data_IF_697495659463
#
_entry.id   IF_697495659463
#
_cell.length_a   1.000
_cell.length_b   1.000
_cell.length_c   1.000
_cell.angle_alpha   90.00
_cell.angle_beta   90.00
_cell.angle_gamma   90.00
#
_symmetry.space_group_name_H-M   'P 1'
#
loop_
_entity.id
_entity.type
_entity.pdbx_description
1 polymer ?
#
# COMPACT_ATOMS: atom_id res chain seq x y z
N UNK A 1 41.31 7.67 57.14
CA UNK A 1 40.14 7.39 56.19
C UNK A 1 39.89 8.04 54.95
N UNK A 2 40.49 7.77 53.62
CA UNK A 2 40.10 8.61 52.56
C UNK A 2 38.27 8.11 51.88
N UNK A 3 37.60 9.01 52.17
CA UNK A 3 36.84 8.69 51.40
C UNK A 3 36.87 9.33 49.80
N UNK A 4 36.84 8.25 48.92
CA UNK A 4 36.56 7.97 47.51
C UNK A 4 35.55 8.82 47.15
N UNK A 5 35.32 9.81 46.61
CA UNK A 5 34.21 10.58 46.16
C UNK A 5 33.13 9.75 45.09
N UNK A 6 31.89 10.31 44.62
CA UNK A 6 31.05 9.41 43.98
C UNK A 6 31.63 10.05 42.61
N UNK A 7 31.77 8.58 42.27
CA UNK A 7 31.69 8.23 40.40
C UNK A 7 30.42 8.85 39.90
N UNK A 8 29.41 8.19 40.26
CA UNK A 8 27.68 8.29 39.48
C UNK A 8 26.72 9.35 39.60
N UNK A 9 27.77 10.25 40.10
CA UNK A 9 26.67 11.57 40.57
C UNK A 9 27.56 12.44 39.19
N UNK A 10 28.81 12.81 38.88
CA UNK A 10 29.32 12.97 38.27
C UNK A 10 29.09 12.87 36.87
N UNK A 11 29.53 11.19 36.14
CA UNK A 11 28.46 10.73 35.14
C UNK A 11 27.12 11.53 34.93
N UNK A 12 26.27 11.44 35.31
CA UNK A 12 25.00 11.84 35.54
C UNK A 12 24.97 13.21 35.15
N UNK A 13 25.76 13.79 35.64
CA UNK A 13 25.64 15.61 35.50
C UNK A 13 26.55 16.02 33.99
N UNK A 14 27.28 15.26 33.81
CA UNK A 14 28.03 14.94 32.86
C UNK A 14 27.08 15.01 31.38
N UNK A 15 26.15 13.80 31.40
CA UNK A 15 24.95 13.09 30.59
C UNK A 15 23.68 14.31 30.13
N UNK A 16 23.80 15.62 31.27
CA UNK A 16 23.03 16.74 31.60
C UNK A 16 23.54 17.85 30.53
N UNK A 17 24.80 17.71 30.97
CA UNK A 17 25.46 19.04 30.40
C UNK A 17 25.00 19.49 28.54
N UNK A 18 24.65 20.24 27.85
CA UNK A 18 24.87 20.78 26.68
C UNK A 18 25.56 21.03 25.89
N UNK A 19 26.95 20.70 26.85
CA UNK A 19 28.42 20.27 26.33
C UNK A 19 28.86 19.33 26.04
N UNK A 20 28.14 18.14 26.32
CA UNK A 20 28.42 16.61 26.35
C UNK A 20 28.07 16.26 24.91
N UNK A 21 29.27 15.80 24.25
CA UNK A 21 29.25 14.83 22.69
C UNK A 21 29.35 13.46 23.20
N UNK A 22 28.79 12.49 22.73
CA UNK A 22 28.48 11.36 22.76
C UNK A 22 29.64 10.86 21.79
N UNK A 23 30.54 9.73 22.50
CA UNK A 23 31.56 9.08 22.04
C UNK A 23 31.39 8.76 20.25
N UNK A 24 29.97 8.13 20.03
CA UNK A 24 29.87 8.22 18.40
C UNK A 24 29.09 9.55 17.52
N UNK A 25 29.33 10.35 18.18
CA UNK A 25 29.30 11.79 17.77
C UNK A 25 29.90 12.25 16.39
N UNK A 26 30.14 11.69 15.44
CA UNK A 26 30.78 12.41 14.49
C UNK A 26 30.58 13.33 13.49
N UNK A 27 31.16 14.23 12.99
CA UNK A 27 30.88 15.34 11.71
C UNK A 27 30.07 14.35 10.61
N UNK A 28 30.97 13.77 9.65
CA UNK A 28 29.55 12.49 8.98
C UNK A 28 28.52 11.70 9.17
N UNK A 29 28.02 12.17 10.47
CA UNK A 29 26.53 11.36 10.44
C UNK A 29 26.02 12.47 10.50
N UNK A 30 24.57 11.45 9.48
CA UNK A 30 23.41 12.11 9.25
C UNK A 30 22.81 12.67 10.04
N UNK A 31 22.80 13.48 10.35
CA UNK A 31 21.41 14.39 11.68
C UNK A 31 20.43 14.42 10.82
N UNK A 32 19.59 14.16 9.81
CA UNK A 32 18.47 14.26 8.80
C UNK A 32 18.84 13.39 7.79
N UNK A 33 17.26 12.87 7.91
CA UNK A 33 17.12 11.59 6.73
C UNK A 33 17.32 12.05 5.30
N UNK A 34 16.95 13.68 5.67
CA UNK A 34 16.55 14.57 3.88
C UNK A 34 18.17 15.49 4.18
N UNK A 35 18.37 15.57 2.93
CA UNK A 35 19.52 16.88 2.26
C UNK A 35 18.56 18.35 1.63
N UNK A 36 19.29 19.14 2.56
CA UNK A 36 18.72 20.64 1.81
C UNK A 36 18.90 20.75 0.71
N UNK A 37 18.04 20.58 -0.14
CA UNK A 37 18.05 20.55 -1.59
C UNK A 37 17.11 22.40 -2.33
N UNK A 38 17.17 23.27 -1.39
CA UNK A 38 16.83 24.42 -1.48
C UNK A 38 15.24 24.69 -1.69
N UNK A 39 14.59 23.74 -2.32
CA UNK A 39 13.10 23.64 -2.04
C UNK A 39 12.50 23.39 -0.77
N UNK A 40 13.09 22.76 -0.07
CA UNK A 40 12.79 21.66 0.99
C UNK A 40 13.20 21.91 2.54
N UNK A 41 13.63 23.32 2.26
CA UNK A 41 14.22 24.20 3.75
C UNK A 41 13.45 23.93 5.27
N UNK A 42 11.98 24.32 4.61
CA UNK A 42 10.84 24.08 6.18
C UNK A 42 10.81 22.68 6.92
N UNK A 43 10.92 21.75 6.18
CA UNK A 43 10.81 20.39 6.36
C UNK A 43 12.79 19.71 7.00
N UNK A 44 13.04 20.41 5.98
CA UNK A 44 15.04 19.55 6.00
C UNK A 44 15.24 20.38 7.66
N UNK A 45 15.10 21.66 8.17
CA UNK A 45 14.93 22.63 8.87
C UNK A 45 14.10 22.01 10.49
N UNK A 46 13.15 21.65 10.31
CA UNK A 46 12.34 20.71 11.50
C UNK A 46 12.76 19.50 11.63
N UNK A 47 13.34 19.09 11.14
CA UNK A 47 13.98 17.25 11.47
C UNK A 47 15.58 17.77 11.62
N UNK A 48 16.32 18.34 11.31
CA UNK A 48 17.41 18.46 11.97
C UNK A 48 17.27 19.53 12.90
N UNK A 49 16.46 20.18 13.55
CA UNK A 49 16.05 20.95 14.43
C UNK A 49 15.69 19.53 15.88
N UNK A 50 14.84 18.66 15.27
CA UNK A 50 14.41 17.60 16.44
C UNK A 50 15.71 16.72 16.56
N UNK A 51 16.61 16.70 15.48
CA UNK A 51 17.92 15.69 15.99
C UNK A 51 18.65 16.72 17.02
N UNK A 52 18.71 17.86 16.83
CA UNK A 52 19.85 18.20 18.11
C UNK A 52 18.94 18.62 18.98
N UNK A 53 17.51 18.66 18.90
CA UNK A 53 16.70 18.94 20.15
C UNK A 53 16.89 17.57 21.58
N UNK A 54 16.68 16.25 20.49
CA UNK A 54 17.17 14.82 21.05
C UNK A 54 18.73 14.79 21.72
N UNK A 55 19.33 15.40 21.21
CA UNK A 55 20.74 15.55 21.45
C UNK A 55 21.24 16.81 22.41
N UNK A 56 20.00 17.65 22.80
CA UNK A 56 19.97 19.02 23.79
C UNK A 56 21.47 20.21 23.11
N UNK A 57 21.07 20.07 22.31
CA UNK A 57 21.86 21.12 21.33
C UNK A 57 21.08 22.28 20.60
N UNK A 58 20.20 22.23 20.91
CA UNK A 58 19.28 23.56 20.05
C UNK A 58 19.67 24.86 20.68
N UNK A 59 19.88 24.84 21.76
CA UNK A 59 20.74 26.28 22.25
C UNK A 59 21.45 26.83 21.60
N UNK A 60 22.48 26.21 20.85
CA UNK A 60 23.13 26.57 19.92
C UNK A 60 22.98 27.28 18.64
N UNK A 61 22.24 26.72 18.64
CA UNK A 61 20.99 27.52 17.17
C UNK A 61 20.62 29.01 17.50
N UNK A 62 19.83 28.20 18.64
CA UNK A 62 19.19 29.88 18.93
C UNK A 62 19.77 31.07 19.40
N UNK A 63 21.07 30.68 20.22
CA UNK A 63 21.92 31.28 21.07
C UNK A 63 21.46 31.55 22.24
N UNK A 64 20.64 30.86 22.75
CA UNK A 64 20.37 30.55 24.59
C UNK A 64 21.18 30.73 24.76
N UNK A 65 22.35 28.98 24.24
CA UNK A 65 23.70 28.65 25.00
C UNK A 65 24.47 29.90 24.24
N UNK A 66 24.96 31.15 24.87
CA UNK A 66 26.35 32.09 24.68
C UNK A 66 27.60 31.39 25.01
N UNK A 67 28.40 31.61 23.83
CA UNK A 67 30.20 31.37 24.45
C UNK A 67 30.57 31.90 25.56
N UNK A 68 30.65 31.24 26.66
CA UNK A 68 31.36 31.68 28.24
C UNK A 68 32.63 32.11 28.28
N UNK A 69 32.59 33.87 28.38
CA UNK A 69 33.68 34.64 28.85
C UNK A 69 34.23 34.24 30.27
N UNK A 70 35.53 34.13 30.20
CA UNK A 70 36.63 33.73 31.43
C UNK A 70 36.44 32.46 32.25
N UNK A 71 35.86 31.78 31.31
CA UNK A 71 35.71 29.74 31.57
C UNK A 71 36.75 29.33 30.72
N UNK A 72 37.88 29.02 30.57
CA UNK A 72 38.76 28.55 29.28
C UNK A 72 37.84 27.12 29.27
N UNK A 73 37.69 26.40 30.53
CA UNK A 73 37.64 24.87 30.06
C UNK A 73 35.87 24.53 29.78
N UNK A 74 35.21 25.65 29.94
CA UNK A 74 33.82 25.57 29.59
C UNK A 74 34.10 26.02 28.05
N UNK A 75 34.79 27.06 27.41
CA UNK A 75 34.99 28.04 26.65
C UNK A 75 35.16 26.66 24.85
N UNK A 76 36.42 25.75 25.69
CA UNK A 76 36.46 24.84 24.70
C UNK A 76 35.80 23.21 24.85
N UNK A 77 34.72 23.27 25.50
CA UNK A 77 34.07 22.70 25.17
C UNK A 77 32.69 23.17 24.79
N UNK A 78 32.62 24.43 24.52
CA UNK A 78 31.65 25.21 23.72
C UNK A 78 31.86 25.49 22.03
N UNK A 79 33.32 25.38 22.52
CA UNK A 79 33.60 25.53 20.74
C UNK A 79 34.03 24.36 20.11
N UNK A 80 34.19 22.98 20.75
CA UNK A 80 33.76 21.32 20.29
C UNK A 80 32.42 21.49 19.69
N UNK A 81 31.81 21.56 20.57
CA UNK A 81 30.48 21.54 20.33
C UNK A 81 30.00 22.12 19.12
N UNK A 82 29.90 23.33 19.45
CA UNK A 82 29.40 24.11 17.71
C UNK A 82 30.44 23.43 16.44
N UNK A 83 31.57 23.54 16.20
CA UNK A 83 32.08 22.72 15.67
C UNK A 83 31.44 21.55 14.94
N UNK A 84 31.31 21.10 16.18
CA UNK A 84 30.28 19.45 15.13
C UNK A 84 29.09 19.95 15.43
N UNK A 85 28.53 20.61 15.32
CA UNK A 85 26.88 21.17 14.83
C UNK A 85 26.98 21.92 13.47
N UNK A 86 28.36 22.79 13.16
CA UNK A 86 28.62 23.17 11.95
C UNK A 86 28.96 22.24 10.94
N UNK A 87 29.79 20.95 11.51
CA UNK A 87 29.84 19.79 10.79
C UNK A 87 28.80 18.67 10.34
N UNK A 88 27.77 18.85 11.28
CA UNK A 88 26.31 18.18 10.88
C UNK A 88 25.32 19.27 9.81
N UNK A 89 25.34 20.45 9.80
CA UNK A 89 24.73 21.37 9.22
C UNK A 89 25.64 20.90 7.84
N UNK A 90 26.85 21.23 7.67
CA UNK A 90 27.68 21.14 6.15
C UNK A 90 27.12 19.48 5.17
N UNK A 91 26.92 18.18 6.17
CA UNK A 91 26.99 17.00 5.80
C UNK A 91 25.69 17.13 5.53
N UNK A 92 24.56 17.86 6.12
CA UNK A 92 23.08 17.82 5.64
C UNK A 92 22.62 18.85 4.92
N UNK A 93 23.71 19.47 3.82
CA UNK A 93 23.35 19.84 2.91
C UNK A 93 23.63 19.22 1.25
N UNK A 94 22.96 19.50 0.47
CA UNK A 94 23.20 18.06 -0.60
C UNK A 94 24.36 18.90 -1.27
N UNK A 95 25.45 18.57 -1.84
CA UNK A 95 26.76 18.36 -2.52
C UNK A 95 26.30 19.56 -3.38
N UNK A 96 25.73 19.76 -4.17
CA UNK A 96 25.63 21.04 -5.41
C UNK A 96 24.98 22.49 -4.48
N UNK A 97 24.88 22.34 -3.45
CA UNK A 97 24.35 23.58 -2.62
C UNK A 97 25.69 24.22 -1.58
N UNK A 98 26.36 22.98 -1.06
CA UNK A 98 27.74 23.17 -0.39
C UNK A 98 28.78 24.45 -0.99
N UNK A 99 29.00 25.23 -2.14
CA UNK A 99 29.75 25.70 -2.15
C UNK A 99 29.27 27.35 -2.25
N UNK A 100 27.45 27.32 -2.12
CA UNK A 100 26.77 28.50 -2.11
C UNK A 100 27.22 28.51 -0.48
N UNK A 101 26.99 27.99 0.82
CA UNK A 101 27.18 27.86 1.82
C UNK A 101 28.01 28.45 2.51
N UNK A 102 28.45 30.25 3.04
CA UNK A 102 29.36 30.74 3.45
C UNK A 102 30.39 29.61 5.15
N UNK A 103 30.59 29.07 5.11
CA UNK A 103 31.64 28.35 6.19
C UNK A 103 31.86 29.63 7.32
N UNK A 104 31.17 29.73 8.54
CA UNK A 104 31.05 30.31 9.77
C UNK A 104 31.87 30.05 10.76
N UNK A 105 32.44 30.02 11.71
CA UNK A 105 33.08 30.15 12.68
C UNK A 105 31.59 30.01 13.96
N UNK A 106 30.33 30.16 13.83
CA UNK A 106 29.43 30.30 14.54
C UNK A 106 28.41 29.34 14.04
N UNK A 107 27.32 28.13 14.48
CA UNK A 107 26.72 27.64 14.37
C UNK A 107 25.27 27.91 14.16
N UNK A 108 25.14 29.25 14.76
CA UNK A 108 23.96 30.15 14.90
C UNK A 108 24.04 31.14 13.55
N UNK A 109 25.66 31.41 13.38
CA UNK A 109 25.32 32.57 12.45
C UNK A 109 25.40 32.11 10.98
N UNK A 110 25.46 30.77 10.70
CA UNK A 110 25.50 29.48 9.83
C UNK A 110 24.09 29.55 9.56
N UNK A 111 23.35 29.08 10.33
CA UNK A 111 21.60 28.73 10.56
C UNK A 111 21.15 29.64 10.05
N UNK A 112 21.16 30.94 10.88
CA UNK A 112 20.65 32.61 9.96
C UNK A 112 21.00 33.01 8.69
N UNK A 113 22.01 32.22 8.35
CA UNK A 113 22.26 32.34 6.72
C UNK A 113 21.65 31.78 5.87
N UNK A 114 21.56 30.12 6.18
CA UNK A 114 21.02 29.47 5.54
C UNK A 114 18.89 29.17 5.42
N UNK A 115 18.72 29.93 6.67
CA UNK A 115 17.40 30.68 6.52
C UNK A 115 16.96 31.70 6.13
N UNK A 116 17.78 32.75 6.02
CA UNK A 116 17.34 34.05 4.86
C UNK A 116 17.84 33.79 3.41
N UNK A 117 18.61 32.54 3.11
CA UNK A 117 18.83 32.22 2.09
C UNK A 117 17.38 31.36 1.33
N UNK A 118 16.94 30.55 1.99
CA UNK A 118 16.15 29.35 1.59
C UNK A 118 14.75 29.20 1.95
N UNK A 119 14.70 30.41 3.09
CA UNK A 119 13.38 30.45 3.74
C UNK A 119 12.32 31.62 2.89
N UNK A 120 13.09 32.07 1.63
CA UNK A 120 12.67 33.27 0.74
C UNK A 120 11.95 32.38 -0.13
N UNK A 121 10.09 33.30 0.11
CA UNK A 121 9.34 32.71 -0.64
C UNK A 121 8.12 31.82 -0.11
N UNK A 122 7.83 31.79 0.84
CA UNK A 122 6.23 31.19 1.49
C UNK A 122 5.72 31.25 0.45
N UNK A 123 4.47 32.34 -0.06
CA UNK A 123 3.73 32.31 -0.46
C UNK A 123 3.85 31.84 -2.36
N UNK A 124 5.22 31.99 -2.73
CA UNK A 124 5.23 31.43 -4.09
C UNK A 124 5.32 30.03 -3.95
N UNK A 125 5.75 29.43 -2.58
CA UNK A 125 6.40 28.10 -2.57
C UNK A 125 4.48 27.34 -2.25
N UNK A 126 4.16 28.15 -1.58
CA UNK A 126 2.44 27.84 -1.10
C UNK A 126 1.78 27.69 -2.52
N UNK A 127 2.07 28.70 -3.59
CA UNK A 127 1.28 28.61 -4.48
C UNK A 127 1.81 27.16 -5.58
N UNK A 128 3.34 26.95 -5.29
CA UNK A 128 3.71 26.04 -6.06
C UNK A 128 3.54 24.29 -5.45
N UNK A 129 3.40 24.29 -4.05
CA UNK A 129 2.66 23.42 -3.84
C UNK A 129 1.17 22.92 -3.82
N UNK A 130 0.40 24.17 -3.64
CA UNK A 130 -1.20 24.06 -4.59
C UNK A 130 -0.94 23.50 -6.14
N UNK A 131 0.10 23.58 -6.89
CA UNK A 131 0.20 23.46 -8.37
C UNK A 131 -0.11 21.77 -8.29
N UNK A 132 1.52 21.49 -7.39
CA UNK A 132 2.15 19.91 -6.81
C UNK A 132 0.64 19.30 -6.65
N UNK A 133 -0.13 19.43 -5.95
CA UNK A 133 -1.35 18.80 -5.72
C UNK A 133 -2.54 18.59 -6.37
N UNK A 134 -2.35 19.81 -7.30
CA UNK A 134 -3.71 19.63 -8.35
C UNK A 134 -3.19 19.13 -9.36
N UNK A 135 -2.10 19.09 -9.97
CA UNK A 135 -1.04 17.95 -10.84
C UNK A 135 -1.17 16.59 -10.17
N UNK A 136 -0.54 15.97 -8.84
CA UNK A 136 -0.80 14.66 -8.29
C UNK A 136 -1.48 14.07 -9.13
N UNK A 137 -1.42 12.81 -9.39
CA UNK A 137 -1.97 12.04 -9.61
C UNK A 137 -1.61 10.78 -9.70
N UNK A 138 -2.31 9.06 -9.66
CA UNK A 138 -1.81 7.96 -9.15
C UNK A 138 -1.24 7.34 -10.36
N UNK A 139 -1.46 7.82 -11.74
CA UNK A 139 -0.87 6.87 -12.59
C UNK A 139 -0.49 6.38 -13.04
N UNK A 140 -1.19 4.94 -12.45
CA UNK A 140 -0.67 3.84 -12.65
C UNK A 140 -0.46 2.98 -11.24
N UNK A 141 0.37 3.93 -10.38
CA UNK A 141 1.11 3.69 -8.92
C UNK A 141 -0.16 2.64 -8.12
N UNK A 142 0.32 1.86 -7.02
CA UNK A 142 -0.20 1.74 -5.91
C UNK A 142 -0.70 2.85 -5.46
N UNK A 143 -2.25 2.96 -4.76
CA UNK A 143 -2.93 3.54 -4.61
C UNK A 143 -2.14 4.27 -2.67
N UNK A 144 -1.05 3.84 -2.46
CA UNK A 144 -0.36 3.72 -1.02
C UNK A 144 0.83 4.22 -1.53
N UNK A 145 1.21 4.33 -2.69
CA UNK A 145 2.62 5.30 -3.29
C UNK A 145 1.95 6.53 -3.56
N UNK A 146 0.44 6.51 -4.21
CA UNK A 146 -0.21 7.45 -4.73
C UNK A 146 -0.56 8.48 -3.11
N UNK A 147 -0.63 7.88 -2.42
CA UNK A 147 -1.25 8.56 -0.97
C UNK A 147 0.00 9.36 -0.45
N UNK A 148 0.70 8.22 -0.23
CA UNK A 148 2.17 8.72 0.48
C UNK A 148 2.88 10.15 -0.42
N UNK A 149 2.76 10.10 -2.15
CA UNK A 149 3.14 11.23 -2.17
C UNK A 149 2.10 12.86 -2.21
N UNK A 150 0.95 12.52 -1.80
CA UNK A 150 -0.13 13.42 -1.79
C UNK A 150 0.07 14.24 -0.10
N UNK A 151 0.00 13.16 0.54
CA UNK A 151 0.37 13.27 2.10
C UNK A 151 1.37 13.91 2.18
N UNK A 152 2.63 13.70 1.53
CA UNK A 152 3.94 14.93 1.68
C UNK A 152 3.73 16.08 1.33
N UNK A 153 3.27 16.28 0.28
CA UNK A 153 2.64 17.68 -0.09
C UNK A 153 1.89 18.43 0.87
N UNK A 154 1.04 17.88 1.34
CA UNK A 154 -0.32 18.26 2.09
C UNK A 154 0.64 19.13 3.76
N UNK A 155 1.67 18.06 4.48
CA UNK A 155 2.55 17.99 5.30
C UNK A 155 3.08 19.68 5.36
N UNK A 156 3.73 19.70 3.70
CA UNK A 156 4.72 20.67 3.08
C UNK A 156 3.86 21.75 3.47
N UNK A 157 2.73 21.71 2.71
CA UNK A 157 1.98 22.83 2.71
C UNK A 157 1.34 23.37 3.79
N UNK A 158 0.86 22.83 5.11
CA UNK A 158 0.66 22.55 6.73
C UNK A 158 1.91 23.32 7.20
N UNK A 159 2.99 22.97 6.99
CA UNK A 159 4.08 23.38 7.57
C UNK A 159 4.35 25.18 7.25
N UNK A 160 4.01 25.62 6.03
CA UNK A 160 3.92 26.50 5.45
C UNK A 160 2.58 27.73 5.76
N UNK A 161 1.41 27.03 5.35
CA UNK A 161 0.49 27.65 5.91
C UNK A 161 0.60 27.22 6.92
N UNK A 162 0.46 28.42 8.54
CA UNK A 162 -0.25 28.01 9.95
C UNK A 162 -1.72 28.38 10.07
N UNK A 163 -2.23 28.59 8.83
CA UNK A 163 -3.84 28.48 8.64
C UNK A 163 -4.41 29.32 9.40
N UNK A 164 -5.76 28.73 9.95
CA UNK A 164 -6.34 29.61 11.12
C UNK A 164 -6.30 29.88 12.18
N UNK A 165 -5.92 30.85 13.14
CA UNK A 165 -6.10 30.74 14.54
C UNK A 165 -7.16 31.56 14.86
N UNK A 166 -7.56 30.52 16.03
CA UNK A 166 -8.99 30.95 16.98
C UNK A 166 -8.62 32.48 17.41
N UNK A 167 -9.19 33.18 17.98
CA UNK A 167 -8.85 34.46 18.54
C UNK A 167 -9.00 34.22 19.84
N UNK A 168 -9.81 32.92 20.36
CA UNK A 168 -9.92 32.00 21.74
C UNK A 168 -8.58 31.07 22.21
N UNK A 169 -7.42 31.37 21.25
CA UNK A 169 -6.09 30.19 21.87
C UNK A 169 -6.43 28.86 21.85
N UNK A 170 -7.88 28.70 22.35
CA UNK A 170 -8.32 26.94 22.96
C UNK A 170 -8.17 25.86 20.92
N UNK A 171 -7.63 24.93 20.94
CA UNK A 171 -7.48 24.10 19.75
C UNK A 171 -9.00 23.54 19.89
N UNK A 172 -9.34 23.34 21.03
CA UNK A 172 -11.18 22.90 20.54
C UNK A 172 -12.35 23.83 20.65
N UNK A 173 -11.76 25.12 19.97
CA UNK A 173 -12.66 25.67 20.13
C UNK A 173 -13.84 25.81 18.49
N UNK A 174 -15.27 25.67 18.93
CA UNK A 174 -16.32 25.88 17.33
C UNK A 174 -15.61 25.68 16.13
N UNK A 175 -14.93 26.80 16.57
CA UNK A 175 -14.11 27.43 14.76
C UNK A 175 -13.46 27.00 14.60
N UNK A 176 -12.58 26.31 15.73
CA UNK A 176 -10.98 25.52 15.20
C UNK A 176 -11.75 24.24 14.24
N UNK A 177 -12.81 23.33 14.96
CA UNK A 177 -13.14 22.53 14.35
C UNK A 177 -13.88 22.30 12.87
N UNK A 178 -14.36 23.09 12.88
CA UNK A 178 -15.04 23.94 11.78
C UNK A 178 -13.66 24.04 10.48
N UNK A 179 -12.82 24.63 10.52
CA UNK A 179 -11.69 24.76 9.63
C UNK A 179 -11.41 23.74 9.79
N UNK A 180 -10.52 22.73 10.35
CA UNK A 180 -10.33 21.44 10.18
C UNK A 180 -10.90 20.90 9.64
N UNK A 181 -12.42 20.48 9.74
CA UNK A 181 -13.14 19.56 8.90
C UNK A 181 -13.77 19.96 7.47
N UNK A 182 -13.18 21.60 7.41
CA UNK A 182 -13.24 22.32 5.84
C UNK A 182 -11.98 21.49 4.98
N UNK A 183 -10.98 21.48 5.78
CA UNK A 183 -9.59 21.26 5.75
C UNK A 183 -9.49 19.62 4.97
N UNK A 184 -9.61 18.66 5.97
CA UNK A 184 -10.08 17.38 5.47
C UNK A 184 -10.97 17.10 4.27
N UNK A 185 -12.06 17.54 4.40
CA UNK A 185 -13.44 17.63 3.20
C UNK A 185 -12.16 18.15 1.65
N UNK A 186 -11.50 18.73 2.31
CA UNK A 186 -10.70 19.47 0.85
C UNK A 186 -9.78 18.37 0.48
N UNK A 187 -9.06 17.69 1.55
CA UNK A 187 -7.83 16.75 1.12
C UNK A 187 -8.59 15.50 0.65
N UNK A 188 -9.73 14.89 1.62
CA UNK A 188 -10.51 14.23 0.43
C UNK A 188 -10.71 14.59 -0.56
N UNK A 189 -11.28 15.40 -0.84
CA UNK A 189 -11.76 15.76 -2.79
C UNK A 189 -10.42 15.71 -3.25
N UNK A 190 -9.64 16.24 -2.99
CA UNK A 190 -8.15 16.61 -3.92
C UNK A 190 -7.55 14.78 -4.21
N UNK A 191 -7.32 13.98 -3.15
CA UNK A 191 -7.24 12.30 -3.35
C UNK A 191 -8.09 11.90 -4.06
N UNK A 192 -9.47 11.69 -4.15
CA UNK A 192 -10.64 11.12 -4.75
C UNK A 192 -10.14 11.65 -6.38
N UNK A 193 -9.82 13.05 -6.79
CA UNK A 193 -9.98 13.62 -8.02
C UNK A 193 -8.93 12.72 -8.70
N UNK A 194 -7.54 12.62 -7.84
CA UNK A 194 -6.24 12.52 -8.80
C UNK A 194 -5.94 10.88 -8.31
N UNK A 195 -6.65 10.06 -8.32
CA UNK A 195 -7.16 8.65 -8.35
C UNK A 195 -7.36 8.12 -9.62
N UNK A 196 -6.68 7.02 -10.53
CA UNK A 196 -7.27 6.64 -11.74
C UNK A 196 -8.82 6.45 -11.94
N UNK A 197 -9.54 7.05 -13.04
CA UNK A 197 -10.84 6.88 -13.18
C UNK A 197 -10.99 5.75 -13.92
N UNK A 198 -10.49 5.02 -14.53
CA UNK A 198 -10.75 3.38 -15.08
C UNK A 198 -10.73 2.56 -13.88
N UNK A 199 -10.17 2.80 -12.75
CA UNK A 199 -9.62 1.57 -11.85
C UNK A 199 -11.11 1.92 -10.79
N UNK A 200 -10.67 3.33 -10.46
CA UNK A 200 -11.91 3.51 -9.31
C UNK A 200 -13.21 4.49 -9.55
N UNK A 201 -13.44 5.05 -10.36
CA UNK A 201 -14.69 6.00 -11.08
C UNK A 201 -15.72 5.72 -10.09
N UNK A 202 -16.27 4.02 -10.24
CA UNK A 202 -17.54 4.04 -9.70
C UNK A 202 -17.41 4.00 -7.66
N UNK A 203 -16.94 3.90 -7.05
CA UNK A 203 -16.29 3.64 -5.79
C UNK A 203 -15.99 5.33 -5.71
N UNK A 204 -15.37 5.97 -6.64
CA UNK A 204 -15.21 7.72 -6.57
C UNK A 204 -16.85 8.29 -6.40
N UNK A 205 -17.60 8.18 -7.50
CA UNK A 205 -18.69 8.60 -7.86
C UNK A 205 -19.43 7.96 -6.67
N UNK A 206 -19.57 6.81 -5.61
CA UNK A 206 -20.13 6.68 -4.80
C UNK A 206 -20.02 7.38 -3.47
N UNK A 207 -18.60 7.35 -3.00
CA UNK A 207 -18.25 8.30 -1.96
C UNK A 207 -18.34 9.29 -2.51
N UNK A 208 -18.29 10.17 -2.83
CA UNK A 208 -18.56 11.73 -3.69
C UNK A 208 -20.12 11.71 -3.62
N UNK A 209 -21.25 10.35 -3.80
CA UNK A 209 -22.58 10.97 -3.61
C UNK A 209 -23.05 10.76 -2.41
N UNK A 210 -22.28 9.95 -1.43
CA UNK A 210 -22.67 10.22 -0.05
C UNK A 210 -22.57 11.41 0.56
N UNK A 211 -23.78 12.09 1.71
CA UNK A 211 -24.19 13.32 2.07
C UNK A 211 -23.33 13.19 3.52
N UNK A 212 -22.28 11.80 3.79
CA UNK A 212 -21.77 12.13 5.29
C UNK A 212 -20.63 12.68 5.38
N UNK A 213 -20.24 13.55 6.42
CA UNK A 213 -18.99 13.60 6.31
C UNK A 213 -18.07 12.42 6.03
N UNK A 214 -17.22 12.51 5.45
CA UNK A 214 -16.18 11.83 5.08
C UNK A 214 -14.76 12.25 5.60
N UNK A 215 -14.41 10.99 6.26
CA UNK A 215 -12.78 11.23 6.91
C UNK A 215 -11.95 10.62 6.08
N UNK A 216 -10.56 11.27 5.85
CA UNK A 216 -10.17 10.74 4.87
C UNK A 216 -9.32 9.60 5.50
N UNK A 217 -9.08 8.98 6.33
CA UNK A 217 -8.61 7.57 6.44
C UNK A 217 -9.68 6.71 6.34
N UNK A 218 -11.06 6.89 6.69
CA UNK A 218 -12.16 5.80 6.21
C UNK A 218 -12.03 6.17 4.49
N UNK A 219 -12.54 7.19 3.62
CA UNK A 219 -12.14 6.94 2.25
C UNK A 219 -10.72 6.35 2.03
N UNK A 220 -9.78 6.13 2.52
CA UNK A 220 -8.31 5.62 2.38
C UNK A 220 -8.52 4.09 2.73
N UNK A 221 -9.38 3.58 3.25
CA UNK A 221 -9.58 2.44 4.10
C UNK A 221 -10.31 1.54 2.62
N UNK A 222 -11.42 2.39 2.78
CA UNK A 222 -12.35 1.90 1.86
C UNK A 222 -11.45 1.97 0.04
N UNK A 223 -10.62 2.58 -0.42
CA UNK A 223 -10.20 2.62 -1.32
C UNK A 223 -9.49 1.75 -1.44
N UNK A 224 -8.54 1.27 -0.26
CA UNK A 224 -7.61 0.04 -0.15
C UNK A 224 -8.18 -1.33 -0.26
N UNK A 225 -9.18 -1.58 0.33
CA UNK A 225 -10.09 -2.59 -0.22
C UNK A 225 -10.71 -3.09 -1.35
N UNK A 226 -11.23 -1.71 -2.08
CA UNK A 226 -11.22 -2.13 -3.32
C UNK A 226 -10.25 -2.17 -4.34
N UNK A 227 -9.01 -1.61 -4.07
CA UNK A 227 -7.69 -1.99 -4.91
C UNK A 227 -7.24 -3.52 -4.70
N UNK A 228 -7.54 -4.26 -3.10
CA UNK A 228 -7.16 -5.74 -2.93
C UNK A 228 -8.73 -6.25 -3.94
N UNK A 229 -9.58 -5.84 -3.80
CA UNK A 229 -11.35 -6.45 -4.82
C UNK A 229 -10.82 -6.57 -5.80
N UNK A 230 -10.26 -5.31 -6.91
CA UNK A 230 -9.77 -4.97 -8.45
C UNK A 230 -8.60 -6.20 -8.80
N UNK A 231 -8.09 -6.70 -7.70
CA UNK A 231 -6.84 -7.04 -7.76
C UNK A 231 -6.91 -8.54 -8.16
N UNK A 232 -8.09 -9.05 -6.89
CA UNK A 232 -8.32 -10.17 -6.96
C UNK A 232 -9.06 -11.02 -8.21
N UNK A 233 -10.24 -9.80 -8.76
CA UNK A 233 -10.63 -9.96 -9.86
C UNK A 233 -9.82 -10.09 -10.89
N UNK A 234 -9.17 -9.42 -11.11
CA UNK A 234 -7.95 -9.48 -11.99
C UNK A 234 -7.28 -10.75 -12.13
N UNK A 235 -7.03 -11.38 -10.93
CA UNK A 235 -6.18 -12.44 -11.00
C UNK A 235 -7.02 -13.73 -11.43
N UNK A 236 -8.33 -13.83 -11.39
CA UNK A 236 -9.66 -14.73 -12.16
C UNK A 236 -8.98 -14.37 -13.27
N UNK A 237 -9.28 -13.32 -14.32
CA UNK A 237 -8.94 -13.39 -15.42
C UNK A 237 -8.09 -13.32 -16.34
N UNK A 238 -6.95 -13.34 -15.52
CA UNK A 238 -5.58 -14.22 -16.12
C UNK A 238 -4.96 -15.27 -15.58
N UNK A 239 -5.94 -16.23 -15.32
CA UNK A 239 -6.01 -17.63 -15.19
C UNK A 239 -6.17 -18.23 -16.53
N UNK A 240 -5.26 -17.91 -18.00
CA UNK A 240 -5.75 -18.97 -19.14
C UNK A 240 -6.35 -20.68 -18.82
N UNK A 241 -6.87 -20.82 -18.91
CA UNK A 241 -7.34 -22.46 -19.13
C UNK A 241 -6.22 -22.61 -20.06
N UNK A 242 -4.98 -22.93 -19.57
CA UNK A 242 -4.15 -23.70 -20.70
C UNK A 242 -5.20 -24.89 -19.85
N UNK A 243 -5.40 -26.10 -20.54
CA UNK A 243 -4.93 -26.76 -21.44
C UNK A 243 -4.29 -28.16 -21.60
N UNK A 244 -5.10 -28.86 -20.47
CA UNK A 244 -4.66 -30.37 -20.42
C UNK A 244 -4.76 -31.14 -21.71
N UNK A 245 -4.16 -30.86 -22.44
CA UNK A 245 -4.85 -31.84 -24.22
C UNK A 245 -4.50 -32.88 -23.41
N UNK A 246 -5.48 -34.22 -23.55
CA UNK A 246 -5.28 -35.50 -23.62
C UNK A 246 -6.75 -36.00 -24.47
N UNK A 247 -6.04 -36.00 -25.63
CA UNK A 247 -6.28 -36.93 -26.78
C UNK A 247 -8.07 -37.35 -26.60
N UNK A 248 -8.69 -37.15 -27.40
CA UNK A 248 -9.89 -37.64 -28.26
C UNK A 248 -10.72 -38.68 -27.35
N UNK A 249 -11.46 -38.81 -26.60
CA UNK A 249 -12.84 -39.45 -26.71
C UNK A 249 -13.91 -38.94 -26.04
N UNK A 250 -14.94 -39.06 -27.10
CA UNK A 250 -16.13 -38.87 -26.97
C UNK A 250 -16.60 -38.56 -25.45
N UNK A 251 -17.54 -37.71 -25.09
CA UNK A 251 -18.46 -38.36 -23.73
C UNK A 251 -20.02 -38.34 -24.59
N UNK A 252 -20.85 -38.75 -24.15
CA UNK A 252 -22.37 -38.65 -24.40
C UNK A 252 -22.78 -36.80 -24.19
N UNK A 253 -24.04 -37.16 -24.63
CA UNK A 253 -24.73 -35.87 -24.42
C UNK A 253 -25.62 -35.85 -22.95
N UNK A 254 -25.30 -35.95 -21.61
CA UNK A 254 -25.81 -35.40 -20.28
C UNK A 254 -26.81 -34.41 -20.37
N UNK A 255 -27.86 -34.47 -20.15
CA UNK A 255 -29.28 -33.73 -19.90
C UNK A 255 -29.28 -32.66 -19.43
N UNK A 256 -28.72 -31.43 -20.20
CA UNK A 256 -29.00 -30.05 -19.23
C UNK A 256 -30.51 -29.66 -19.37
N UNK A 257 -30.93 -29.12 -18.03
CA UNK A 257 -32.39 -29.06 -18.46
C UNK A 257 -32.44 -27.25 -18.71
N UNK A 258 -33.33 -26.96 -19.72
CA UNK A 258 -33.51 -26.30 -20.46
C UNK A 258 -34.52 -25.67 -19.85
N UNK A 259 -34.55 -23.69 -19.40
CA UNK A 259 -35.72 -23.62 -18.60
C UNK A 259 -36.89 -23.82 -19.90
N UNK A 260 -38.42 -23.70 -19.42
CA UNK A 260 -39.66 -23.80 -20.13
C UNK A 260 -39.94 -22.92 -21.52
N UNK A 261 -39.40 -21.64 -21.15
CA UNK A 261 -39.22 -20.85 -22.32
C UNK A 261 -38.36 -21.06 -23.31
N UNK A 262 -37.45 -21.49 -23.22
CA UNK A 262 -35.96 -21.91 -24.45
C UNK A 262 -36.77 -23.17 -25.21
N UNK A 263 -37.35 -24.37 -24.55
CA UNK A 263 -37.72 -25.66 -25.22
C UNK A 263 -38.93 -24.81 -26.00
N UNK A 264 -39.84 -24.23 -25.54
CA UNK A 264 -40.66 -23.56 -26.58
C UNK A 264 -40.15 -23.16 -27.88
N UNK A 265 -39.51 -21.84 -28.08
CA UNK A 265 -39.07 -21.43 -29.16
C UNK A 265 -38.29 -22.69 -29.87
N UNK A 266 -37.21 -23.43 -29.41
CA UNK A 266 -36.69 -24.43 -30.43
C UNK A 266 -37.54 -24.94 -31.03
N UNK A 267 -39.17 -25.84 -30.78
CA UNK A 267 -40.30 -26.45 -30.87
C UNK A 267 -40.58 -26.05 -32.46
N UNK A 268 -41.06 -24.29 -32.03
CA UNK A 268 -41.72 -23.80 -33.26
C UNK A 268 -40.74 -23.71 -34.58
N UNK A 269 -39.91 -23.84 -34.36
CA UNK A 269 -38.46 -23.28 -35.35
C UNK A 269 -38.13 -24.40 -36.40
N UNK A 270 -38.16 -25.71 -35.61
CA UNK A 270 -38.18 -27.18 -36.26
C UNK A 270 -39.53 -27.58 -37.00
N UNK A 271 -40.45 -27.07 -36.60
CA UNK A 271 -42.16 -27.52 -37.39
C UNK A 271 -41.67 -26.41 -38.35
N UNK A 272 -41.18 -25.65 -38.74
CA UNK A 272 -41.50 -24.62 -39.67
C UNK A 272 -40.02 -24.92 -40.83
N UNK A 273 -39.21 -25.63 -40.20
CA UNK A 273 -38.47 -26.27 -41.53
C UNK A 273 -38.59 -27.28 -42.24
N UNK A 274 -38.66 -27.21 -43.86
CA UNK A 274 -38.79 -28.34 -44.60
C UNK A 274 -37.23 -28.76 -45.51
N UNK A 275 -37.44 -29.84 -45.03
CA UNK A 275 -36.46 -30.64 -45.65
C UNK A 275 -36.23 -30.76 -47.63
N UNK A 276 -35.25 -29.43 -47.74
CA UNK A 276 -34.94 -29.60 -49.25
C UNK A 276 -34.93 -30.84 -50.02
N UNK A 277 -34.52 -32.09 -49.23
CA UNK A 277 -34.59 -33.34 -50.11
C UNK A 277 -35.86 -34.73 -50.10
N UNK A 278 -36.72 -34.57 -49.04
CA UNK A 278 -37.66 -35.09 -49.20
C UNK A 278 -39.23 -34.71 -49.27
N UNK A 279 -39.12 -33.04 -49.31
CA UNK A 279 -40.18 -31.64 -48.87
C UNK A 279 -41.22 -32.33 -47.79
N UNK A 280 -40.70 -32.67 -46.81
CA UNK A 280 -41.61 -32.95 -45.67
C UNK A 280 -40.88 -32.26 -44.30
N UNK A 281 -41.55 -31.60 -43.81
CA UNK A 281 -41.57 -30.36 -42.42
C UNK A 281 -41.03 -31.27 -41.21
N UNK A 282 -40.49 -30.38 -40.31
CA UNK A 282 -39.81 -30.78 -39.16
C UNK A 282 -38.52 -31.40 -39.13
N UNK A 283 -37.74 -31.68 -40.18
CA UNK A 283 -36.21 -32.13 -39.86
C UNK A 283 -35.25 -31.35 -41.00
N UNK A 284 -34.38 -31.24 -40.86
CA UNK A 284 -33.03 -30.56 -41.69
C UNK A 284 -32.25 -31.63 -42.70
N UNK A 285 -32.69 -31.82 -44.22
CA UNK A 285 -31.14 -32.62 -45.17
C UNK A 285 -30.48 -33.62 -44.05
N UNK A 286 -29.91 -33.27 -43.10
CA UNK A 286 -28.65 -33.79 -42.27
C UNK A 286 -29.38 -35.15 -41.31
N UNK A 287 -31.09 -34.89 -41.15
CA UNK A 287 -32.06 -35.71 -39.86
C UNK A 287 -32.57 -36.46 -40.95
N UNK A 288 -32.34 -36.00 -42.19
CA UNK A 288 -33.61 -36.77 -43.60
C UNK A 288 -33.83 -38.80 -43.43
N UNK A 289 -34.22 -39.51 -43.04
CA UNK A 289 -34.66 -40.49 -43.15
C UNK A 289 -34.23 -41.46 -44.48
N UNK A 290 -34.54 -40.49 -45.69
CA UNK A 290 -34.43 -41.07 -46.86
C UNK A 290 -32.80 -40.88 -47.64
N UNK A 291 -31.96 -40.12 -46.80
CA UNK A 291 -30.88 -40.17 -46.96
C UNK A 291 -30.02 -40.91 -46.22
N UNK A 292 -30.46 -40.81 -45.07
CA UNK A 292 -29.92 -41.62 -43.61
C UNK A 292 -29.73 -43.40 -43.66
N UNK A 293 -31.39 -43.67 -44.66
CA UNK A 293 -31.73 -44.66 -44.46
C UNK A 293 -32.65 -45.03 -43.36
N UNK A 294 -33.73 -46.01 -43.67
CA UNK A 294 -35.29 -45.78 -42.69
C UNK A 294 -34.72 -46.78 -41.30
N UNK A 295 -35.03 -46.60 -40.21
CA UNK A 295 -34.15 -47.86 -39.29
C UNK A 295 -35.51 -48.72 -38.90
N UNK A 296 -35.47 -49.58 -38.68
CA UNK A 296 -35.73 -50.86 -38.84
C UNK A 296 -37.30 -50.94 -38.04
N UNK A 297 -37.58 -49.95 -36.94
CA UNK A 297 -38.67 -49.67 -36.52
C UNK A 297 -39.50 -49.16 -37.05
N UNK A 298 -39.27 -48.07 -38.40
CA UNK A 298 -40.05 -47.31 -39.29
C UNK A 298 -41.48 -48.05 -39.53
N UNK A 299 -41.37 -49.22 -39.97
CA UNK A 299 -42.82 -49.78 -40.72
C UNK A 299 -44.19 -50.35 -39.63
N UNK A 300 -43.38 -50.16 -38.46
CA UNK A 300 -44.40 -50.27 -37.90
C UNK A 300 -45.96 -49.18 -36.90
N UNK A 301 -44.96 -48.05 -37.28
CA UNK A 301 -46.27 -46.81 -36.54
C UNK A 301 -47.03 -46.01 -37.99
N UNK A 302 -46.76 -46.65 -39.01
CA UNK A 302 -47.84 -46.23 -40.03
C UNK A 302 -48.92 -47.16 -40.60
N UNK A 303 -48.99 -47.94 -39.80
CA UNK A 303 -50.47 -48.61 -39.75
C UNK A 303 -52.07 -48.18 -39.27
N UNK A 304 -52.23 -47.12 -40.05
CA UNK A 304 -53.31 -46.16 -39.90
C UNK A 304 -54.92 -47.43 -39.54
N UNK A 305 -55.07 -46.55 -38.06
CA UNK A 305 -56.58 -47.45 -38.03
C UNK A 305 -57.63 -46.34 -38.17
N UNK A 306 -58.69 -46.62 -39.01
CA UNK A 306 -59.86 -46.12 -39.34
C UNK A 306 -60.55 -45.79 -37.77
N UNK A 307 -61.23 -44.22 -37.96
CA UNK A 307 -62.59 -43.74 -37.95
C UNK A 307 -63.04 -44.07 -36.12
N UNK A 308 -63.09 -42.46 -35.44
CA UNK A 308 -64.14 -42.66 -34.69
C UNK A 308 -63.81 -40.93 -33.57
N UNK A 309 -65.03 -40.66 -33.70
CA UNK A 309 -65.50 -39.25 -33.11
C UNK A 309 -65.82 -39.87 -31.75
N UNK A 310 -65.51 -38.70 -31.04
CA UNK A 310 -65.98 -38.89 -29.40
C UNK A 310 -65.83 -37.36 -29.01
N UNK A 311 -66.87 -36.33 -28.81
CA UNK A 311 -66.84 -34.87 -28.02
C UNK A 311 -67.15 -35.68 -26.33
N UNK A 312 -66.82 -34.25 -25.54
CA UNK A 312 -67.35 -34.29 -23.96
C UNK A 312 -66.52 -33.34 -23.17
N UNK A 313 -66.33 -32.08 -22.73
CA UNK A 313 -67.20 -31.77 -21.64
C UNK A 313 -67.24 -31.46 -20.52
N UNK A 314 -66.73 -30.31 -19.92
CA UNK A 314 -66.33 -29.82 -18.39
C UNK A 314 -64.99 -30.36 -17.57
N UNK A 315 -65.29 -28.92 -16.69
CA UNK A 315 -65.81 -27.91 -16.17
C UNK A 315 -64.89 -27.45 -15.62
N UNK A 316 -65.23 -25.85 -15.28
CA UNK A 316 -64.03 -24.93 -13.87
C UNK A 316 -64.87 -25.52 -12.36
N UNK A 317 -63.91 -25.42 -10.98
CA UNK A 317 -63.00 -24.54 -10.51
C UNK A 317 -63.22 -23.57 -9.27
N UNK A 318 -62.55 -23.70 -8.15
CA UNK A 318 -61.81 -23.03 -7.23
C UNK A 318 -63.16 -22.40 -6.03
N UNK A 319 -62.61 -22.92 -4.87
CA UNK A 319 -63.07 -21.96 -3.58
C UNK A 319 -62.25 -23.41 -2.51
N UNK A 320 -61.49 -22.76 -1.55
CA UNK A 320 -60.98 -21.76 -0.71
C UNK A 320 -61.83 -21.89 1.18
N UNK A 321 -60.54 -21.59 1.77
CA UNK A 321 -61.35 -21.23 3.41
C UNK A 321 -61.10 -22.76 4.22
N UNK A 322 -60.97 -22.82 5.29
CA UNK A 322 -60.42 -22.07 6.44
C UNK A 322 -60.13 -22.78 8.00
N UNK A 323 -58.31 -22.28 8.23
CA UNK A 323 -58.45 -21.92 9.96
C UNK A 323 -57.85 -22.78 10.98
N UNK A 324 -56.79 -22.90 11.48
CA UNK A 324 -57.74 -22.96 13.08
C UNK A 324 -56.81 -23.98 13.69
N UNK A 325 -55.64 -23.69 14.73
CA UNK A 325 -54.82 -24.60 15.43
C UNK A 325 -54.20 -24.84 16.43
N UNK A 326 -53.42 -24.00 17.61
CA UNK A 326 -52.15 -24.12 18.52
C UNK A 326 -51.80 -24.77 19.00
N UNK A 327 -50.36 -25.56 19.75
CA UNK A 327 -50.43 -26.18 20.74
C UNK A 327 -49.00 -26.82 21.72
N UNK A 328 -48.35 -26.18 21.66
CA UNK A 328 -47.10 -27.13 22.37
C UNK A 328 -47.07 -28.36 22.71
N UNK A 329 -45.17 -28.99 22.46
CA UNK A 329 -44.63 -29.46 23.50
C UNK A 329 -43.84 -30.83 23.29
N UNK A 330 -42.31 -30.66 23.28
CA UNK A 330 -41.36 -31.63 23.87
C UNK A 330 -40.65 -32.57 23.25
N UNK A 331 -39.37 -31.65 23.37
CA UNK A 331 -37.91 -32.85 23.98
C UNK A 331 -37.80 -34.23 23.08
N UNK A 332 -36.70 -34.00 22.63
CA UNK A 332 -35.58 -34.74 22.58
C UNK A 332 -34.61 -35.46 21.73
N UNK A 333 -33.25 -35.98 22.00
CA UNK A 333 -32.42 -36.95 20.92
C UNK A 333 -32.35 -36.24 20.02
N UNK A 334 -30.76 -35.64 19.30
CA UNK A 334 -29.59 -35.94 20.42
C UNK A 334 -28.47 -36.96 19.13
N UNK A 335 -28.26 -36.66 18.40
CA UNK A 335 -26.67 -37.82 17.86
C UNK A 335 -26.58 -36.97 16.03
N UNK A 336 -24.67 -37.11 15.92
CA UNK A 336 -23.22 -36.95 16.53
C UNK A 336 -22.73 -36.48 14.95
N UNK A 337 -22.24 -35.25 15.50
CA UNK A 337 -20.77 -35.13 14.40
C UNK A 337 -19.89 -35.99 15.00
N UNK A 338 -19.10 -35.93 13.49
CA UNK A 338 -17.93 -37.19 14.30
C UNK A 338 -16.96 -36.09 14.01
N UNK A 339 -15.80 -35.60 14.85
CA UNK A 339 -14.83 -34.99 15.08
C UNK A 339 -13.92 -36.66 14.46
N UNK A 340 -13.07 -36.07 13.55
CA UNK A 340 -11.86 -36.90 13.63
C UNK A 340 -10.57 -36.19 14.18
N UNK A 341 -9.46 -36.96 15.50
CA UNK A 341 -8.87 -36.62 16.18
C UNK A 341 -7.36 -37.57 15.44
N UNK A 342 -6.62 -36.45 14.81
CA UNK A 342 -5.36 -37.27 14.64
C UNK A 342 -3.93 -37.05 15.54
N UNK A 343 -3.97 -37.50 16.68
CA UNK A 343 -2.59 -37.58 17.57
C UNK A 343 -1.32 -37.55 16.81
N UNK A 344 -0.34 -37.04 16.45
CA UNK A 344 0.65 -37.21 17.64
C UNK A 344 2.00 -36.19 17.11
N UNK A 345 3.21 -35.46 18.45
CA UNK A 345 4.17 -35.21 18.30
C UNK A 345 4.69 -34.29 17.12
N UNK A 346 4.94 -33.39 18.03
CA UNK A 346 6.68 -32.81 18.53
C UNK A 346 7.57 -32.36 17.41
N UNK A 347 7.83 -30.91 17.18
CA UNK A 347 8.75 -29.81 17.41
C UNK A 347 8.74 -28.40 17.38
N UNK A 348 8.78 -28.11 18.47
CA UNK A 348 8.58 -26.21 18.46
C UNK A 348 10.21 -26.06 18.33
N UNK A 349 9.49 -25.06 16.60
CA UNK A 349 10.50 -24.46 16.32
C UNK A 349 9.71 -22.73 16.17
N UNK A 350 10.21 -21.73 16.85
CA UNK A 350 9.04 -20.44 16.79
C UNK A 350 10.15 -19.78 15.79
N UNK A 351 9.07 -19.48 14.53
CA UNK A 351 9.30 -18.75 13.13
C UNK A 351 9.28 -17.80 13.02
N UNK A 352 10.61 -16.81 12.95
CA UNK A 352 10.21 -15.38 12.46
C UNK A 352 10.21 -15.55 11.09
N UNK A 353 9.86 -14.55 9.99
CA UNK A 353 9.45 -14.37 8.46
C UNK A 353 10.66 -13.42 7.70
N UNK A 354 11.58 -14.35 7.27
CA UNK A 354 12.64 -13.58 6.91
C UNK A 354 13.43 -13.96 6.38
N UNK A 355 13.75 -15.24 5.97
CA UNK A 355 15.11 -15.79 5.86
C UNK A 355 14.86 -17.56 4.84
N UNK A 356 14.97 -17.26 3.54
CA UNK A 356 14.75 -18.75 3.08
C UNK A 356 15.80 -20.18 3.54
N UNK A 357 14.71 -21.31 4.17
CA UNK A 357 14.99 -22.10 4.38
C UNK A 357 16.38 -22.96 3.95
N UNK A 358 17.42 -22.86 4.20
CA UNK A 358 18.70 -23.13 3.57
C UNK A 358 18.93 -24.28 4.27
N UNK A 359 19.25 -25.64 3.69
CA UNK A 359 19.58 -26.79 3.93
C UNK A 359 20.93 -27.01 5.26
N UNK A 360 21.11 -28.15 5.55
CA UNK A 360 22.38 -27.55 6.54
C UNK A 360 23.59 -27.99 5.42
N UNK A 361 23.65 -28.54 4.44
CA UNK A 361 24.62 -28.79 3.51
C UNK A 361 25.06 -27.76 3.09
N UNK A 362 23.73 -26.59 2.77
CA UNK A 362 24.13 -25.18 1.96
C UNK A 362 24.91 -24.14 3.06
N UNK A 363 24.64 -24.28 3.98
CA UNK A 363 25.20 -23.77 5.29
C UNK A 363 26.66 -24.04 5.53
N UNK A 364 26.98 -25.16 5.30
CA UNK A 364 28.24 -25.64 5.25
C UNK A 364 29.17 -25.29 4.19
N UNK A 365 28.59 -25.10 2.87
CA UNK A 365 29.06 -24.14 1.77
C UNK A 365 29.78 -22.98 1.87
N UNK A 366 28.31 -22.11 2.45
CA UNK A 366 28.62 -20.87 2.84
C UNK A 366 29.66 -20.70 4.02
N UNK A 367 30.10 -21.33 4.84
CA UNK A 367 30.84 -20.94 5.89
C UNK A 367 32.62 -21.50 5.49
N UNK A 368 32.17 -22.61 4.40
CA UNK A 368 33.44 -22.94 3.75
C UNK A 368 34.06 -21.63 2.41
N UNK A 369 32.90 -21.17 2.05
CA UNK A 369 33.13 -19.80 1.13
C UNK A 369 33.90 -18.85 1.94
N UNK A 370 33.06 -18.01 2.95
CA UNK A 370 33.29 -17.02 4.00
C UNK A 370 35.06 -17.49 4.41
N UNK A 371 35.28 -18.84 4.78
CA UNK A 371 36.60 -18.85 5.24
C UNK A 371 37.59 -18.36 4.27
N UNK A 372 37.28 -19.26 3.05
CA UNK A 372 38.71 -18.65 1.92
C UNK A 372 38.51 -17.73 1.43
N UNK A 373 37.92 -16.32 1.87
CA UNK A 373 37.44 -14.80 1.17
C UNK A 373 38.90 -14.65 2.69
N UNK A 374 38.35 -15.00 3.60
CA UNK A 374 39.13 -14.64 4.61
C UNK A 374 40.73 -14.56 4.49
N UNK A 375 41.42 -15.73 3.94
CA UNK A 375 42.61 -15.76 4.09
C UNK A 375 43.01 -15.40 2.82
N UNK A 376 42.19 -14.97 1.41
CA UNK A 376 42.53 -14.19 0.31
C UNK A 376 42.52 -12.51 0.60
N UNK A 377 41.98 -11.99 1.75
CA UNK A 377 42.29 -10.65 2.23
C UNK A 377 43.35 -10.37 2.88
N UNK A 378 44.62 -11.13 3.16
CA UNK A 378 45.62 -10.69 3.93
C UNK A 378 46.90 -10.70 3.20
N UNK A 379 46.81 -11.03 1.66
CA UNK A 379 48.06 -10.74 0.61
C UNK A 379 47.50 -9.63 -0.53
N UNK A 380 47.41 -8.54 0.01
CA UNK A 380 47.83 -7.69 -1.21
C UNK A 380 47.66 -5.78 -0.72
N UNK A 381 48.61 -5.94 0.06
CA UNK A 381 48.86 -4.09 0.02
C UNK A 381 50.13 -3.91 0.19
N UNK A 382 50.60 -3.95 -1.42
CA UNK A 382 52.26 -3.38 -1.80
C UNK A 382 51.68 -3.22 -3.14
N UNK A 383 51.63 -1.59 -3.46
CA UNK A 383 51.65 -1.14 -4.98
C UNK A 383 52.94 -0.79 -5.09
N UNK A 384 53.20 -0.69 -6.28
CA UNK A 384 54.62 -0.26 -6.55
C UNK A 384 54.95 1.15 -6.27
N UNK A 385 56.40 1.01 -5.30
CA UNK A 385 56.93 2.68 -5.23
C UNK A 385 57.41 3.08 -6.87
N UNK A 386 56.95 4.34 -7.08
CA UNK A 386 56.97 5.29 -8.19
C UNK A 386 58.18 5.79 -7.66
N UNK A 387 59.39 5.76 -8.35
CA UNK A 387 60.83 6.25 -8.15
C UNK A 387 60.86 7.69 -8.51
N UNK A 388 61.17 9.00 -7.97
CA UNK A 388 61.08 10.42 -8.44
C UNK A 388 61.48 10.57 -10.10
N UNK A 389 60.86 11.18 -10.50
CA UNK A 389 61.11 12.09 -11.82
C UNK A 389 62.15 12.97 -10.95
N UNK A 390 63.14 13.19 -10.98
CA UNK A 390 64.23 14.54 -11.57
C UNK A 390 63.34 15.57 -12.24
N UNK A 391 63.13 16.63 -12.32
CA UNK A 391 63.21 17.70 -13.06
C UNK A 391 64.24 19.21 -12.09
N UNK A 392 65.60 19.10 -12.66
CA UNK A 392 66.48 19.51 -13.31
C UNK A 392 67.12 19.93 -14.39
N UNK A 393 66.78 20.38 -15.70
CA UNK A 393 67.09 20.37 -17.13
C UNK A 393 66.34 21.60 -17.77
#
# INVERSE_FOLDING_TARGET
MAASPTSSSTDMRLLVSPYYLHPSDNTGQAQSPILLNGANYERWAKLLLNSLKAKRKQGFIDGTLKRPVNKPEEEEKWDMVNSMIIGWIYSSIEPKLRPSVSLVDSAKAMWGSLQRRFSVSDDTRIHQLHADIASCKQNGDVVEVYFGRLKVLWDDLADLDKGFSCCCGDSECASMTKYEKKEEKIRVHQFLMGLDNSRFGITRSNLLSRQTDLNLESVYSQIIQEERHLNVMRHEETTPVLGMSTTMQSPQPSQQSLTNAQAAATRVARNNSVCSHCGKQGHEVSQCFQVIGYPEWWGDQNAKPTTGRGTDRGGRGRGRDTQGGRGRGGRGSGFRAYNTNVDNSGSSTTQAPGIPNLTDEQWDTLTKFVSAQKSAANEKLMGPRLEDFDWCG
#
